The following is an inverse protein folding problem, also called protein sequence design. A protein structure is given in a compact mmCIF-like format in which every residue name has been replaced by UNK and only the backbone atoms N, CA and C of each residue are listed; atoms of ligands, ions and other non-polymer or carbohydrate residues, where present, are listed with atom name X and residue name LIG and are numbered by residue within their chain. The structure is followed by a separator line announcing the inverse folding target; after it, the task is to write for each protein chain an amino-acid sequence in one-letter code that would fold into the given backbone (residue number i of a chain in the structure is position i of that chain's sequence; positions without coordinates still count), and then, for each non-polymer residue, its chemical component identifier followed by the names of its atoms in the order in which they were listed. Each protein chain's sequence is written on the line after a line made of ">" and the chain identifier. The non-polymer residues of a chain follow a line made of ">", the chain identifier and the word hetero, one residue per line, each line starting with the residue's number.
data_IF_724801891858
#
_entry.id   IF_724801891858
#
_cell.length_a   1.000
_cell.length_b   1.000
_cell.length_c   1.000
_cell.angle_alpha   90.00
_cell.angle_beta   90.00
_cell.angle_gamma   90.00
#
_symmetry.space_group_name_H-M   'P 1'
#
loop_
_entity.id
_entity.type
_entity.pdbx_description
1 polymer ?
#
# COMPACT_ATOMS: atom_id res chain seq x y z
N UNK A 1 -16.15 -3.96 7.12
CA UNK A 1 -15.24 -4.07 5.97
C UNK A 1 -15.59 -4.15 5.29
N UNK A 2 -16.73 -3.38 4.45
CA UNK A 2 -17.02 -3.11 3.24
C UNK A 2 -16.17 -2.14 2.63
N UNK A 3 -15.86 -1.22 3.43
CA UNK A 3 -15.28 0.13 3.29
C UNK A 3 -13.58 -0.03 2.93
N UNK A 4 -13.14 -1.31 4.49
CA UNK A 4 -11.50 -2.02 3.68
C UNK A 4 -11.41 -2.60 1.99
N UNK A 5 -12.52 -3.73 2.14
CA UNK A 5 -12.42 -4.27 0.89
C UNK A 5 -12.14 -3.82 -0.49
N UNK A 6 -12.99 -2.37 -0.36
CA UNK A 6 -13.08 -1.30 -1.48
C UNK A 6 -12.20 -0.80 -1.25
N UNK A 7 -11.14 0.08 -0.72
CA UNK A 7 -9.88 0.55 -0.81
C UNK A 7 -8.78 -0.25 -1.09
N UNK A 8 -9.02 -1.63 -0.15
CA UNK A 8 -7.85 -2.62 -0.31
C UNK A 8 -8.36 -4.01 -0.95
N UNK A 9 -8.84 -3.88 -1.70
CA UNK A 9 -9.14 -5.02 -2.32
C UNK A 9 -7.93 -6.34 -3.07
N UNK A 10 -7.04 -5.95 -3.30
CA UNK A 10 -5.98 -7.10 -3.01
C UNK A 10 -5.56 -7.41 -1.88
N UNK A 11 -5.15 -6.66 -0.89
CA UNK A 11 -5.30 -7.07 0.28
C UNK A 11 -6.33 -8.65 0.61
N UNK A 12 -7.87 -8.24 0.52
CA UNK A 12 -8.51 -9.09 0.95
C UNK A 12 -8.67 -10.51 -0.44
N UNK A 13 -7.88 -10.61 -1.19
CA UNK A 13 -7.77 -12.00 -2.24
C UNK A 13 -6.58 -12.56 -1.76
N UNK A 14 -5.95 -12.90 -0.55
CA UNK A 14 -4.59 -12.96 0.29
C UNK A 14 -4.97 -14.48 0.65
N UNK A 15 -6.22 -14.97 0.40
CA UNK A 15 -6.12 -16.40 0.76
C UNK A 15 -5.45 -17.85 1.41
N UNK A 16 -4.61 -17.28 -0.07
CA UNK A 16 -3.71 -18.42 -0.69
C UNK A 16 -2.33 -18.22 -0.68
N UNK A 17 -1.25 -18.64 -0.65
CA UNK A 17 0.48 -18.49 -0.48
C UNK A 17 0.56 -17.43 -1.75
N UNK A 18 0.18 -17.86 -3.08
CA UNK A 18 0.37 -17.22 -3.98
C UNK A 18 -0.22 -15.68 -4.21
N UNK A 19 -2.13 -15.85 -3.97
CA UNK A 19 -2.51 -14.60 -3.58
C UNK A 19 -1.85 -13.76 -2.71
N UNK A 20 -1.40 -14.51 -1.61
CA UNK A 20 -0.45 -13.49 -0.31
C UNK A 20 1.22 -12.72 -1.26
N UNK A 21 1.11 -13.61 -2.08
CA UNK A 21 2.34 -13.03 -2.15
C UNK A 21 2.49 -12.16 -3.80
N UNK A 22 1.20 -11.96 -4.54
CA UNK A 22 0.80 -11.35 -5.55
C UNK A 22 0.51 -9.90 -4.74
N UNK A 23 -0.30 -10.24 -3.55
CA UNK A 23 -0.78 -8.86 -3.34
C UNK A 23 0.70 -7.98 -2.75
N UNK A 24 0.96 -8.85 -1.62
CA UNK A 24 2.68 -8.13 -1.28
C UNK A 24 3.95 -7.17 -1.95
N UNK A 25 3.35 -8.34 -3.33
CA UNK A 25 4.25 -7.77 -4.67
C UNK A 25 3.69 -6.27 -5.26
N UNK A 26 2.01 -6.17 -5.27
CA UNK A 26 1.75 -4.93 -6.04
C UNK A 26 1.48 -3.63 -5.01
N UNK A 27 1.78 -4.09 -3.22
CA UNK A 27 1.63 -2.64 -2.38
C UNK A 27 3.18 -1.86 -2.60
N UNK A 28 3.96 -3.45 -2.22
CA UNK A 28 5.31 -2.91 -2.72
C UNK A 28 5.91 -2.26 -4.09
N UNK A 29 5.29 -2.99 -4.82
CA UNK A 29 5.40 -1.91 -6.45
C UNK A 29 4.66 -0.75 -6.16
N UNK A 30 3.54 -0.54 -5.79
CA UNK A 30 3.08 1.00 -5.83
C UNK A 30 3.49 1.97 -4.94
N UNK A 31 4.20 1.26 -3.97
CA UNK A 31 5.20 2.34 -2.74
C UNK A 31 6.29 2.37 -3.41
N UNK A 32 6.97 1.91 -3.92
CA UNK A 32 8.68 1.92 -4.79
C UNK A 32 8.07 3.10 -5.94
N UNK A 33 7.21 2.93 -7.29
CA UNK A 33 6.28 3.86 -7.94
C UNK A 33 6.24 5.38 -7.51
N UNK A 34 5.49 5.11 -6.21
CA UNK A 34 4.96 6.33 -5.77
C UNK A 34 5.75 6.97 -5.26
N UNK A 35 6.95 6.31 -4.58
CA UNK A 35 8.12 6.90 -3.53
C UNK A 35 9.52 7.16 -4.58
N UNK A 36 9.41 6.87 -5.89
CA UNK A 36 10.14 7.52 -6.63
C UNK A 36 9.77 8.89 -7.39
N UNK A 37 8.03 8.67 -7.38
CA UNK A 37 7.71 10.02 -8.00
C UNK A 37 7.99 11.18 -7.36
N UNK A 38 7.57 10.45 -5.93
CA UNK A 38 7.48 11.62 -5.07
C UNK A 38 8.62 12.23 -4.63
N UNK A 39 9.50 11.48 -4.70
CA UNK A 39 11.25 11.61 -4.54
C UNK A 39 11.55 12.80 -5.35
N UNK A 40 11.47 12.35 -6.62
CA UNK A 40 11.73 13.05 -7.88
C UNK A 40 10.93 14.75 -7.64
N UNK A 41 9.82 14.78 -7.73
CA UNK A 41 8.73 15.56 -7.13
C UNK A 41 9.34 16.62 -6.13
N UNK A 42 9.79 16.17 -4.44
CA UNK A 42 10.33 16.71 -3.43
C UNK A 42 11.61 17.70 -3.90
N UNK A 43 12.50 17.09 -4.77
CA UNK A 43 13.34 18.59 -5.35
C UNK A 43 13.13 19.53 -5.48
N UNK A 44 11.44 20.11 -5.54
CA UNK A 44 11.18 21.97 -5.46
C UNK A 44 11.13 22.51 -3.85
N UNK A 45 11.37 23.04 -3.84
CA UNK A 45 11.49 23.38 -2.15
C UNK A 45 9.91 23.47 -1.94
N UNK A 46 8.78 24.12 -2.24
CA UNK A 46 7.57 24.11 -1.93
C UNK A 46 6.94 22.96 -2.21
N UNK A 47 6.97 22.57 -3.64
CA UNK A 47 6.22 21.55 -3.70
C UNK A 47 6.60 20.13 -2.95
N UNK A 48 7.95 19.97 -2.17
CA UNK A 48 8.19 18.69 -1.25
C UNK A 48 8.07 18.83 0.12
N UNK A 49 7.49 19.91 0.54
CA UNK A 49 6.38 19.46 1.73
C UNK A 49 5.25 18.81 1.46
N UNK A 50 4.49 19.59 0.20
CA UNK A 50 2.86 18.83 -0.08
C UNK A 50 3.23 17.40 -0.29
N UNK A 51 4.50 16.86 -1.37
CA UNK A 51 4.54 15.94 -1.75
C UNK A 51 5.44 14.49 -0.88
N UNK A 52 6.13 15.27 0.50
CA UNK A 52 6.25 14.51 1.57
C UNK A 52 4.93 14.85 1.92
N UNK A 53 4.45 14.52 2.56
CA UNK A 53 2.84 14.48 3.39
C UNK A 53 2.43 13.57 1.99
N UNK A 54 2.42 13.53 1.03
CA UNK A 54 1.43 12.67 0.44
C UNK A 54 2.09 11.49 0.08
N UNK A 55 3.67 11.45 0.15
CA UNK A 55 4.36 10.44 0.49
C UNK A 55 4.13 9.50 1.30
N UNK A 56 4.05 9.98 2.31
CA UNK A 56 3.77 10.05 3.96
C UNK A 56 2.70 8.97 4.14
N UNK A 57 1.41 9.62 3.40
CA UNK A 57 0.14 9.11 2.90
C UNK A 57 -0.17 7.96 2.79
N UNK A 58 0.50 7.58 1.41
CA UNK A 58 0.78 6.23 0.34
C UNK A 58 1.55 5.65 1.18
N UNK A 59 2.65 5.73 1.57
CA UNK A 59 3.49 4.40 2.54
C UNK A 59 2.88 4.14 3.25
N UNK A 60 2.11 4.55 4.71
CA UNK A 60 0.77 4.46 5.22
C UNK A 60 -0.32 3.66 4.67
N UNK A 61 -0.57 3.86 3.60
CA UNK A 61 -1.56 3.20 2.72
C UNK A 61 -0.94 1.69 2.61
N UNK A 62 0.42 2.18 1.65
CA UNK A 62 1.04 0.48 1.50
C UNK A 62 1.13 -0.49 2.36
N UNK A 63 1.52 -0.02 3.60
CA UNK A 63 1.78 -0.31 4.83
C UNK A 63 0.21 -0.84 5.66
N UNK A 64 -0.57 -0.46 5.56
CA UNK A 64 -2.04 -1.22 6.15
C UNK A 64 -2.48 -2.08 4.74
N UNK A 65 -2.24 -1.85 3.36
CA UNK A 65 -2.58 -3.04 2.20
C UNK A 65 -1.46 -4.20 3.13
N UNK A 66 -0.41 -4.22 2.63
CA UNK A 66 0.55 -5.32 3.56
C UNK A 66 0.08 -6.12 4.78
N UNK A 67 -0.43 -4.91 5.87
CA UNK A 67 -1.06 -5.52 7.08
C UNK A 67 -2.42 -6.40 7.12
N UNK A 68 -3.12 -5.79 6.18
CA UNK A 68 -4.21 -6.67 5.96
C UNK A 68 -4.23 -7.52 5.21
N UNK A 69 -3.31 -7.74 4.35
CA UNK A 69 -2.65 -8.83 3.52
C UNK A 69 -2.39 -9.67 4.48
N UNK A 70 -1.70 -9.93 5.55
CA UNK A 70 -1.32 -11.25 6.32
C UNK A 70 -2.39 -11.30 7.51
N UNK A 71 -3.20 -10.51 7.79
CA UNK A 71 -4.59 -10.52 8.80
C UNK A 71 -5.04 -11.72 8.24
N UNK A 72 -5.26 -11.64 7.06
CA UNK A 72 -6.56 -11.95 5.49
C UNK A 72 -5.94 -13.58 5.64
N UNK A 73 -4.36 -13.87 4.99
CA UNK A 73 -3.49 -14.49 5.27
C UNK A 73 -3.86 -15.73 6.39
N UNK A 74 -3.61 -15.15 7.51
CA UNK A 74 -3.81 -16.21 9.00
C UNK A 74 -4.83 -16.59 9.32
N UNK A 75 -5.78 -16.05 8.61
CA UNK A 75 -7.67 -15.97 8.37
C UNK A 75 -7.96 -15.50 9.99
N UNK A 76 -7.21 -14.47 10.24
CA UNK A 76 -8.05 -13.47 11.55
C UNK A 76 -9.04 -12.98 10.90
N UNK A 77 -9.08 -12.42 9.45
CA UNK A 77 -10.28 -11.83 8.75
C UNK A 77 -10.85 -12.03 7.66
N UNK A 78 -12.14 -11.98 7.22
CA UNK A 78 -12.36 -12.03 6.00
C UNK A 78 -12.84 -10.73 4.72
#
# INVERSE_FOLDING_TARGET
>A
MEMLKKFFPNAFKATDLKSFITALVIYVLIDIVCGFVIGLLAKIPLIGIIFSIVGSLVGLYALVGIILSVLVFVKVIK
#
